data_IF_955472992801
#
_entry.id   IF_955472992801
#
_cell.length_a   1.000
_cell.length_b   1.000
_cell.length_c   1.000
_cell.angle_alpha   90.00
_cell.angle_beta   90.00
_cell.angle_gamma   90.00
#
_symmetry.space_group_name_H-M   'P 1'
#
loop_
_entity.id
_entity.type
_entity.pdbx_description
1 polymer ?
#
# COMPACT_ATOMS: atom_id res chain seq x y z
N UNK A 1 -17.87 -20.17 15.63
CA UNK A 1 -18.39 -18.93 15.53
C UNK A 1 -17.37 -17.85 15.07
N UNK A 2 -17.25 -17.05 13.35
CA UNK A 2 -16.55 -16.31 12.46
C UNK A 2 -16.68 -15.36 12.67
N UNK A 3 -16.67 -14.00 13.14
CA UNK A 3 -17.33 -12.78 12.53
C UNK A 3 -16.48 -11.92 11.68
N UNK A 4 -16.79 -12.14 10.77
CA UNK A 4 -16.14 -11.15 9.39
C UNK A 4 -16.54 -9.77 9.69
N UNK A 5 -14.88 -9.11 10.17
CA UNK A 5 -14.99 -7.56 10.58
C UNK A 5 -14.33 -6.95 9.04
N UNK A 6 -14.89 -5.93 8.66
CA UNK A 6 -13.87 -4.81 7.68
C UNK A 6 -13.67 -3.31 8.22
N UNK A 7 -12.77 -3.16 8.43
CA UNK A 7 -11.83 -1.81 8.34
C UNK A 7 -11.57 -1.14 7.62
N UNK A 8 -12.45 0.19 7.15
CA UNK A 8 -12.54 0.66 5.98
C UNK A 8 -11.94 1.97 5.70
N UNK A 9 -11.01 2.14 5.46
CA UNK A 9 -10.15 3.96 5.34
C UNK A 9 -9.74 4.44 3.72
N UNK A 10 -10.95 3.62 2.72
CA UNK A 10 -10.51 3.79 1.57
C UNK A 10 -10.86 5.58 1.09
N UNK A 11 -9.82 5.80 -0.47
CA UNK A 11 -10.50 7.00 -0.79
C UNK A 11 -11.63 7.40 -1.51
N UNK A 12 -12.81 6.20 -1.56
CA UNK A 12 -14.15 6.67 -2.02
C UNK A 12 -15.02 6.14 -1.08
N UNK A 13 -15.67 6.30 -0.66
CA UNK A 13 -17.05 6.06 -0.36
C UNK A 13 -17.57 4.76 0.09
N UNK A 14 -17.68 3.53 0.90
CA UNK A 14 -18.01 2.51 0.73
C UNK A 14 -19.45 2.23 -0.09
N UNK A 15 -19.88 1.35 -0.72
CA UNK A 15 -21.24 1.04 -1.58
C UNK A 15 -21.06 -0.33 -1.60
N UNK A 16 -20.00 -1.33 -1.00
CA UNK A 16 -20.25 -2.74 -1.34
C UNK A 16 -21.48 -3.33 -0.39
N UNK A 17 -22.31 -2.66 0.49
CA UNK A 17 -23.04 -3.17 1.33
C UNK A 17 -22.84 -4.09 2.55
N UNK A 18 -23.27 -4.82 3.19
CA UNK A 18 -22.46 -5.01 4.02
C UNK A 18 -22.99 -7.30 4.56
N UNK A 19 -23.59 -7.33 3.05
CA UNK A 19 -23.92 -8.48 3.30
C UNK A 19 -22.28 -9.22 2.09
N UNK A 20 -22.09 -10.31 2.39
CA UNK A 20 -21.08 -11.16 1.69
C UNK A 20 -21.40 -11.01 0.46
N UNK A 21 -22.70 -11.40 -0.09
CA UNK A 21 -23.14 -11.63 -1.20
C UNK A 21 -23.61 -10.83 -2.12
N UNK A 22 -23.37 -9.14 -1.38
CA UNK A 22 -23.39 -7.48 -2.49
C UNK A 22 -22.01 -7.56 -3.02
N UNK A 23 -20.76 -8.21 -2.59
CA UNK A 23 -20.04 -8.33 -2.75
C UNK A 23 -19.68 -8.76 -4.83
N UNK A 24 -20.44 -9.45 -5.33
CA UNK A 24 -21.05 -10.14 -6.14
C UNK A 24 -21.75 -9.70 -7.31
N UNK A 25 -21.65 -8.84 -8.50
CA UNK A 25 -22.38 -8.68 -9.17
C UNK A 25 -22.75 -9.77 -10.36
N UNK A 26 -24.06 -10.61 -9.47
CA UNK A 26 -24.53 -11.22 -10.09
C UNK A 26 -26.02 -11.16 -10.82
N UNK A 27 -26.41 -11.42 -12.18
CA UNK A 27 -27.48 -11.32 -13.08
C UNK A 27 -28.72 -11.96 -11.84
N UNK A 28 -30.38 -11.65 -11.86
CA UNK A 28 -31.34 -12.32 -11.51
C UNK A 28 -30.95 -14.03 -11.26
N UNK A 29 -30.81 -14.75 -12.36
CA UNK A 29 -30.97 -16.30 -13.15
C UNK A 29 -29.43 -16.78 -12.05
N UNK A 30 -28.39 -16.07 -12.64
CA UNK A 30 -27.36 -16.22 -11.61
C UNK A 30 -27.32 -16.26 -9.93
N UNK A 31 -28.00 -15.25 -9.78
CA UNK A 31 -28.42 -15.58 -8.33
C UNK A 31 -29.38 -16.61 -7.42
N UNK A 32 -30.13 -17.12 -8.50
CA UNK A 32 -30.34 -18.52 -7.93
C UNK A 32 -29.71 -19.65 -8.15
N UNK A 33 -29.15 -19.97 -9.19
CA UNK A 33 -27.62 -20.81 -9.12
C UNK A 33 -27.16 -20.82 -7.86
N UNK A 34 -26.61 -19.33 -7.82
CA UNK A 34 -25.51 -19.74 -7.15
C UNK A 34 -25.81 -19.50 -5.72
N UNK A 35 -26.55 -19.19 -5.01
CA UNK A 35 -27.02 -18.76 -3.55
C UNK A 35 -26.85 -19.73 -2.93
N UNK A 36 -27.08 -21.27 -3.09
CA UNK A 36 -26.61 -22.06 -2.10
C UNK A 36 -24.74 -22.38 -2.01
N UNK A 37 -24.15 -21.78 -2.77
CA UNK A 37 -22.67 -22.05 -2.53
C UNK A 37 -21.92 -20.65 -2.42
N UNK A 38 -22.66 -19.42 -2.41
CA UNK A 38 -22.35 -18.17 -1.48
C UNK A 38 -22.56 -18.31 -0.15
N UNK A 39 -21.61 -18.51 0.73
CA UNK A 39 -21.83 -17.90 1.84
C UNK A 39 -22.59 -16.82 2.30
N UNK A 40 -23.44 -16.82 3.16
CA UNK A 40 -24.56 -16.09 3.70
C UNK A 40 -24.12 -15.25 5.02
N UNK A 41 -23.47 -14.30 5.30
CA UNK A 41 -23.22 -13.18 6.38
C UNK A 41 -22.76 -11.70 6.36
N UNK A 42 -23.31 -11.44 7.36
CA UNK A 42 -22.81 -9.93 7.54
C UNK A 42 -21.22 -9.82 7.69
N UNK A 43 -20.99 -8.37 6.96
CA UNK A 43 -19.49 -7.57 7.64
C UNK A 43 -19.87 -6.66 8.31
N UNK A 44 -19.40 -6.67 9.97
CA UNK A 44 -18.85 -5.68 10.63
C UNK A 44 -18.13 -4.70 10.01
N UNK A 45 -18.94 -3.34 9.19
CA UNK A 45 -18.16 -2.99 8.42
C UNK A 45 -17.81 -1.37 9.50
N UNK A 46 -16.27 -0.92 9.90
CA UNK A 46 -15.72 0.06 10.31
C UNK A 46 -15.46 1.19 9.93
N UNK A 47 -16.19 1.87 8.98
CA UNK A 47 -16.04 3.36 8.56
C UNK A 47 -15.22 3.99 9.06
N UNK A 48 -14.19 4.06 8.83
CA UNK A 48 -13.36 5.45 9.70
C UNK A 48 -13.56 6.96 9.43
N UNK A 49 -14.43 6.74 7.96
CA UNK A 49 -14.53 8.09 7.76
C UNK A 49 -15.84 8.74 8.34
N UNK A 50 -16.46 8.15 9.15
CA UNK A 50 -17.68 8.36 9.67
C UNK A 50 -17.08 8.83 11.24
N UNK A 51 -16.39 8.54 11.57
CA UNK A 51 -15.70 8.05 13.11
C UNK A 51 -15.14 9.42 13.59
N UNK A 52 -15.61 10.34 14.77
CA UNK A 52 -15.34 11.57 15.43
C UNK A 52 -14.14 11.30 16.69
N UNK A 53 -13.15 10.70 15.93
CA UNK A 53 -12.05 10.73 16.78
C UNK A 53 -11.72 11.67 18.02
N UNK A 54 -12.48 13.07 18.25
CA UNK A 54 -11.86 13.79 19.45
C UNK A 54 -12.45 12.61 20.36
N UNK A 55 -13.04 11.96 20.31
CA UNK A 55 -13.57 11.53 21.55
C UNK A 55 -12.94 10.09 22.40
N UNK A 56 -11.77 9.96 21.34
CA UNK A 56 -10.98 8.84 21.94
C UNK A 56 -10.09 9.71 23.01
N UNK A 57 -9.84 9.01 23.84
CA UNK A 57 -8.75 9.36 25.27
C UNK A 57 -7.31 9.22 24.66
N UNK A 58 -7.32 8.37 24.61
CA UNK A 58 -5.62 7.92 23.80
C UNK A 58 -5.12 8.93 22.87
N UNK A 59 -4.40 9.71 22.94
CA UNK A 59 -4.01 10.63 22.01
C UNK A 59 -3.13 9.86 20.81
N UNK A 60 -2.41 8.93 21.33
CA UNK A 60 -1.98 7.82 20.40
C UNK A 60 -2.58 7.20 19.44
N UNK A 61 -4.17 6.71 19.37
CA UNK A 61 -5.05 5.81 18.53
C UNK A 61 -5.56 7.53 17.78
N UNK A 62 -5.76 8.74 18.65
CA UNK A 62 -6.30 9.97 17.76
C UNK A 62 -5.24 10.25 16.39
N UNK A 63 -4.20 10.25 17.27
CA UNK A 63 -3.02 10.66 15.47
C UNK A 63 -2.92 9.81 15.42
N UNK A 64 -3.04 8.11 15.20
CA UNK A 64 -2.90 7.38 14.03
C UNK A 64 -3.96 6.99 13.51
N UNK A 65 -5.14 7.15 14.12
CA UNK A 65 -6.86 6.95 13.50
C UNK A 65 -6.99 8.05 12.19
N UNK A 66 -6.67 9.45 13.20
CA UNK A 66 -6.44 10.50 12.41
C UNK A 66 -5.71 10.85 10.81
N UNK A 67 -4.35 10.38 11.04
CA UNK A 67 -3.54 10.31 9.50
C UNK A 67 -3.85 9.35 8.56
N UNK A 68 -4.86 8.34 9.31
CA UNK A 68 -5.19 7.17 8.20
C UNK A 68 -6.44 7.64 7.38
N UNK A 69 -7.13 8.62 8.65
CA UNK A 69 -8.32 8.91 8.54
C UNK A 69 -8.30 9.72 6.98
N UNK A 70 -7.48 10.83 7.31
CA UNK A 70 -7.36 12.08 6.27
C UNK A 70 -6.28 12.09 5.07
N UNK A 71 -5.69 10.53 5.12
CA UNK A 71 -4.68 9.85 4.51
C UNK A 71 -4.70 10.47 2.43
N UNK A 72 -6.63 10.26 2.34
CA UNK A 72 -6.86 10.64 0.73
C UNK A 72 -7.36 11.93 0.68
N UNK A 73 -6.90 13.38 1.49
CA UNK A 73 -7.45 14.51 1.49
C UNK A 73 -6.66 15.39 0.55
N UNK A 74 -6.70 16.49 0.04
CA UNK A 74 -5.98 17.28 -0.37
C UNK A 74 -4.63 18.00 -0.23
N UNK A 75 -3.94 17.70 -1.00
CA UNK A 75 -2.36 18.16 0.27
C UNK A 75 -2.28 19.11 0.84
N UNK A 76 -3.34 20.30 0.82
CA UNK A 76 -3.12 21.35 1.48
C UNK A 76 -3.86 21.03 2.96
N UNK A 77 -5.16 20.32 2.71
CA UNK A 77 -5.38 20.14 3.96
C UNK A 77 -5.08 19.04 5.27
N UNK A 78 -4.24 17.56 4.26
CA UNK A 78 -3.48 17.05 4.94
C UNK A 78 -2.38 17.64 5.85
N UNK A 79 -1.81 18.39 4.79
CA UNK A 79 -0.69 19.09 5.68
C UNK A 79 -0.90 20.17 6.61
N UNK A 80 -2.14 20.72 6.59
CA UNK A 80 -2.58 21.39 7.87
C UNK A 80 -3.01 20.60 8.99
N UNK A 81 -3.99 19.56 9.22
CA UNK A 81 -4.23 18.32 9.91
C UNK A 81 -2.70 18.30 10.35
N UNK A 82 -1.96 17.84 9.50
CA UNK A 82 -0.91 17.30 10.03
C UNK A 82 -0.11 18.16 10.98
N UNK A 83 0.30 19.17 10.74
CA UNK A 83 0.86 20.56 11.72
C UNK A 83 -0.34 20.43 13.32
N UNK A 84 -1.80 19.70 13.37
CA UNK A 84 -2.49 19.75 13.95
C UNK A 84 -1.80 18.30 15.28
N UNK A 85 -2.04 17.39 14.53
CA UNK A 85 -1.47 16.06 14.42
C UNK A 85 0.00 16.43 15.58
N UNK A 86 0.84 17.00 14.63
CA UNK A 86 1.82 17.91 15.71
C UNK A 86 1.64 17.94 16.97
N UNK A 87 1.30 19.14 16.95
CA UNK A 87 0.98 19.95 18.36
C UNK A 87 0.31 18.84 19.09
N UNK A 88 -0.29 18.29 18.96
CA UNK A 88 -1.52 17.08 19.68
C UNK A 88 -0.18 16.19 20.61
N UNK A 89 0.83 15.61 19.69
CA UNK A 89 1.88 14.80 20.00
C UNK A 89 2.86 15.77 21.31
N UNK A 90 3.15 16.97 21.36
CA UNK A 90 3.60 17.81 22.02
C UNK A 90 2.76 16.88 23.93
N UNK A 91 1.62 17.02 23.55
CA UNK A 91 1.28 16.51 25.13
C UNK A 91 1.49 15.11 26.02
N UNK A 92 2.16 14.22 24.34
CA UNK A 92 2.89 13.30 25.11
C UNK A 92 3.98 13.33 25.77
N UNK A 93 4.39 13.09 27.33
CA UNK A 93 5.51 13.04 27.93
C UNK A 93 6.91 12.39 27.49
N UNK A 94 6.72 10.98 27.42
CA UNK A 94 7.33 10.11 27.17
C UNK A 94 8.08 10.69 25.22
N UNK A 95 9.16 10.91 25.68
CA UNK A 95 9.78 11.13 24.26
C UNK A 95 10.12 9.81 23.27
N UNK A 96 10.81 8.65 23.80
CA UNK A 96 10.66 7.49 23.25
C UNK A 96 9.71 7.36 22.46
N UNK A 97 8.54 7.31 22.92
CA UNK A 97 6.94 6.95 22.45
C UNK A 97 6.97 8.10 21.66
N UNK A 98 7.10 9.29 21.75
CA UNK A 98 6.91 10.18 20.64
C UNK A 98 7.58 9.76 19.19
N UNK A 99 8.87 9.67 19.39
CA UNK A 99 9.89 9.24 18.08
C UNK A 99 9.33 8.04 17.88
N UNK A 100 8.71 7.18 18.28
CA UNK A 100 8.59 5.78 17.62
C UNK A 100 7.05 5.82 16.77
N UNK A 101 6.18 7.26 17.53
CA UNK A 101 4.98 7.07 16.82
C UNK A 101 5.18 7.90 15.65
N UNK A 102 6.07 9.05 15.75
CA UNK A 102 6.41 9.82 14.20
C UNK A 102 7.21 9.01 13.10
N UNK A 103 8.05 7.69 13.87
CA UNK A 103 8.74 6.96 12.68
C UNK A 103 7.48 6.44 12.01
N UNK A 104 6.78 5.90 12.73
CA UNK A 104 5.52 5.23 11.79
C UNK A 104 4.19 5.88 11.17
N UNK A 105 4.30 7.16 11.87
CA UNK A 105 3.30 7.87 10.82
C UNK A 105 4.14 8.77 9.75
N UNK A 106 5.26 9.04 9.27
CA UNK A 106 6.23 9.09 8.40
C UNK A 106 6.49 7.95 7.29
N UNK A 107 6.40 6.50 7.92
CA UNK A 107 6.62 5.29 7.08
C UNK A 107 5.61 4.91 6.43
N UNK A 108 3.79 5.23 7.15
CA UNK A 108 2.89 5.43 6.34
C UNK A 108 2.76 6.36 5.23
N UNK A 109 2.94 7.23 5.40
CA UNK A 109 2.75 8.98 4.82
C UNK A 109 3.43 8.33 3.74
N UNK A 110 4.75 8.49 3.37
CA UNK A 110 5.63 8.41 2.11
C UNK A 110 5.52 6.77 1.74
N UNK A 111 5.08 5.79 2.24
CA UNK A 111 4.36 4.77 1.69
C UNK A 111 2.88 4.75 0.81
N UNK A 112 2.21 5.58 1.09
CA UNK A 112 1.23 6.13 0.82
C UNK A 112 0.44 6.94 -0.33
N UNK A 113 1.64 8.31 0.20
CA UNK A 113 1.73 9.60 -0.72
C UNK A 113 3.19 10.06 -1.06
N UNK A 114 2.86 10.47 -2.38
CA UNK A 114 3.98 11.19 -2.95
C UNK A 114 3.83 12.61 -2.59
N UNK A 115 4.41 12.56 -1.54
CA UNK A 115 4.82 13.85 -0.68
C UNK A 115 6.29 13.84 -0.22
N UNK A 116 6.81 15.14 -1.06
CA UNK A 116 8.05 15.76 -0.72
C UNK A 116 8.51 15.59 1.03
N UNK A 117 9.47 15.37 1.70
CA UNK A 117 10.16 15.18 2.38
C UNK A 117 9.87 16.51 3.44
N UNK A 118 10.78 17.41 2.11
CA UNK A 118 10.57 18.79 2.79
C UNK A 118 9.45 19.76 3.26
N UNK A 119 8.32 18.92 2.63
CA UNK A 119 7.14 19.76 3.18
C UNK A 119 6.30 19.44 4.23
N UNK A 120 6.95 18.42 5.12
CA UNK A 120 6.85 17.79 6.34
C UNK A 120 7.73 18.41 7.17
N UNK A 121 9.17 18.59 6.57
CA UNK A 121 9.90 19.70 7.61
C UNK A 121 9.85 20.28 7.71
N UNK A 122 9.11 21.40 6.35
CA UNK A 122 8.49 22.51 6.73
C UNK A 122 7.71 23.19 7.63
N UNK A 123 6.41 22.11 8.22
CA UNK A 123 5.68 21.85 8.90
C UNK A 123 6.32 22.06 10.59
N UNK A 124 7.18 20.66 10.69
CA UNK A 124 7.93 20.42 11.60
C UNK A 124 9.13 22.04 12.35
N UNK A 125 9.49 22.81 11.21
CA UNK A 125 10.32 23.64 11.55
C UNK A 125 9.20 24.95 12.33
N UNK A 126 8.16 25.25 11.74
CA UNK A 126 7.09 25.88 11.88
C UNK A 126 6.84 25.36 13.53
N UNK A 127 6.94 24.35 13.99
CA UNK A 127 6.15 23.81 15.62
C UNK A 127 7.14 23.72 16.80
N UNK A 128 6.67 23.24 17.77
CA UNK A 128 7.55 23.20 18.96
C UNK A 128 8.97 22.11 19.27
N UNK A 129 8.66 21.56 18.01
CA UNK A 129 9.51 20.28 17.77
C UNK A 129 11.16 20.15 17.61
N UNK A 130 11.99 19.52 17.76
CA UNK A 130 13.02 19.76 17.93
C UNK A 130 13.48 19.01 17.02
N UNK A 131 14.89 19.20 16.07
CA UNK A 131 15.90 19.17 14.52
C UNK A 131 15.64 17.63 14.72
N UNK A 132 15.30 16.49 15.96
CA UNK A 132 15.68 15.16 15.63
C UNK A 132 13.70 14.65 14.84
N UNK A 133 13.61 15.55 14.96
CA UNK A 133 11.74 15.30 14.07
C UNK A 133 11.97 15.63 12.43
N UNK A 134 12.59 16.68 12.12
CA UNK A 134 12.88 16.47 10.72
C UNK A 134 14.03 15.62 10.40
N UNK A 135 15.24 14.92 11.38
CA UNK A 135 16.05 13.98 11.02
C UNK A 135 15.29 12.46 10.90
N UNK A 136 14.67 12.40 11.49
CA UNK A 136 13.33 11.47 11.27
C UNK A 136 12.54 11.14 10.15
N UNK A 137 12.37 12.30 9.31
CA UNK A 137 10.85 12.18 8.31
C UNK A 137 12.07 12.48 7.22
N UNK A 138 13.07 12.59 7.46
CA UNK A 138 14.34 12.73 6.12
C UNK A 138 14.94 11.27 6.27
N UNK A 139 15.69 10.59 7.44
CA UNK A 139 15.83 9.66 7.40
C UNK A 139 14.88 8.01 6.81
N UNK A 140 13.76 8.20 6.90
CA UNK A 140 12.72 7.81 6.69
C UNK A 140 12.11 7.54 5.33
N UNK A 141 12.47 8.63 4.34
CA UNK A 141 12.12 8.99 3.40
C UNK A 141 13.22 8.50 2.46
N UNK A 142 15.03 8.93 2.60
CA UNK A 142 16.22 8.11 2.24
C UNK A 142 15.90 6.50 2.72
N UNK A 143 15.46 5.75 3.44
CA UNK A 143 15.70 4.36 3.79
C UNK A 143 14.41 3.65 2.67
N UNK A 144 13.24 4.56 2.21
CA UNK A 144 12.33 4.27 1.79
C UNK A 144 12.56 4.09 0.10
N UNK A 145 13.50 5.45 -0.68
CA UNK A 145 14.17 5.59 -1.57
C UNK A 145 15.16 4.77 -1.86
N UNK A 146 16.01 4.27 -1.10
CA UNK A 146 16.90 3.32 -1.22
C UNK A 146 15.94 2.09 -1.56
N UNK A 147 15.29 1.61 -0.43
CA UNK A 147 14.86 0.09 -0.70
C UNK A 147 14.07 -0.09 -2.34
N UNK A 148 13.38 1.10 -2.61
CA UNK A 148 13.08 1.48 -3.69
C UNK A 148 13.54 0.92 -4.72
N UNK A 149 15.15 1.83 -4.89
CA UNK A 149 16.22 1.76 -5.63
C UNK A 149 16.61 -0.16 -6.28
N UNK A 150 16.96 -0.28 -5.15
CA UNK A 150 17.57 -1.85 -4.75
C UNK A 150 16.46 -2.72 -5.63
N UNK A 151 15.03 -2.70 -5.02
CA UNK A 151 14.10 -3.40 -5.69
C UNK A 151 13.77 -3.26 -7.00
N UNK A 152 13.88 -1.64 -7.58
CA UNK A 152 14.21 -1.56 -8.86
C UNK A 152 15.37 -1.98 -9.34
N UNK A 153 16.46 -1.94 -8.81
CA UNK A 153 17.48 -2.63 -9.62
C UNK A 153 17.33 -3.95 -10.01
N UNK A 154 17.00 -5.00 -8.78
CA UNK A 154 17.13 -6.63 -8.99
C UNK A 154 15.75 -6.65 -9.83
N UNK A 155 14.34 -6.37 -9.85
CA UNK A 155 13.41 -6.36 -11.26
C UNK A 155 14.00 -5.81 -12.35
N UNK A 156 14.85 -4.90 -12.27
CA UNK A 156 14.71 -4.83 -13.68
C UNK A 156 16.08 -5.78 -14.35
N UNK A 157 17.18 -5.89 -13.40
CA UNK A 157 18.19 -7.23 -13.72
C UNK A 157 17.55 -8.84 -14.60
N UNK A 158 16.16 -8.92 -13.53
CA UNK A 158 15.92 -9.95 -13.78
C UNK A 158 14.72 -9.88 -14.72
N UNK A 159 14.62 -8.60 -15.28
CA UNK A 159 13.39 -8.24 -16.45
C UNK A 159 14.53 -8.49 -17.43
N UNK A 160 16.16 -7.99 -17.63
CA UNK A 160 16.53 -7.96 -18.61
C UNK A 160 17.31 -9.51 -19.12
N UNK A 161 17.20 -10.42 -17.75
CA UNK A 161 17.76 -11.83 -18.45
C UNK A 161 17.01 -12.70 -18.42
N UNK A 162 15.62 -12.40 -18.16
CA UNK A 162 14.52 -13.03 -18.58
C UNK A 162 14.03 -12.73 -20.35
N UNK A 163 14.15 -11.50 -20.50
CA UNK A 163 13.87 -10.45 -21.88
C UNK A 163 15.03 -10.99 -22.83
N UNK A 164 16.41 -11.37 -22.65
CA UNK A 164 17.88 -11.86 -23.06
C UNK A 164 17.57 -13.42 -23.48
N UNK A 165 17.37 -13.95 -22.70
CA UNK A 165 16.92 -15.64 -22.80
C UNK A 165 15.45 -15.80 -23.98
N UNK A 166 15.12 -15.03 -23.90
CA UNK A 166 13.34 -15.26 -24.72
C UNK A 166 13.92 -14.82 -25.92
N UNK A 167 14.76 -13.60 -26.02
CA UNK A 167 14.90 -13.23 -27.96
C UNK A 167 16.12 -14.41 -28.42
N UNK A 168 17.06 -14.67 -27.24
CA UNK A 168 17.54 -16.22 -27.76
C UNK A 168 16.97 -17.23 -28.32
N UNK A 169 15.90 -17.88 -27.63
CA UNK A 169 15.15 -18.84 -27.80
C UNK A 169 14.27 -18.80 -29.34
N UNK A 170 13.69 -16.95 -29.28
CA UNK A 170 13.48 -16.35 -30.83
C UNK A 170 14.21 -16.80 -31.92
N UNK A 171 15.46 -16.25 -31.87
CA UNK A 171 16.37 -17.09 -32.28
C UNK A 171 16.49 -18.06 -32.75
N UNK A 172 17.15 -19.03 -31.81
CA UNK A 172 17.30 -20.63 -31.88
C UNK A 172 16.23 -20.91 -32.72
N UNK A 173 14.67 -20.36 -32.54
CA UNK A 173 13.66 -20.87 -33.14
C UNK A 173 13.49 -20.95 -35.07
N UNK A 174 13.72 -19.99 -34.81
CA UNK A 174 14.32 -19.10 -36.31
C UNK A 174 15.71 -19.83 -36.77
N UNK A 175 16.46 -20.08 -36.60
CA UNK A 175 17.53 -21.01 -37.04
C UNK A 175 17.69 -22.65 -36.96
N UNK A 176 15.99 -23.45 -36.78
CA UNK A 176 15.16 -24.22 -36.88
C UNK A 176 15.90 -25.23 -35.67
N UNK A 177 16.55 -24.71 -34.80
CA UNK A 177 16.32 -25.73 -33.72
C UNK A 177 14.93 -26.12 -33.10
N UNK A 178 15.46 -27.32 -32.14
CA UNK A 178 14.22 -28.62 -31.69
C UNK A 178 14.10 -27.72 -30.10
N UNK A 179 12.61 -28.13 -30.17
CA UNK A 179 12.29 -27.44 -28.87
C UNK A 179 13.23 -27.83 -27.38
N UNK A 180 13.24 -29.07 -27.24
CA UNK A 180 14.52 -29.85 -26.47
C UNK A 180 16.11 -28.87 -26.42
N UNK A 181 16.34 -28.81 -26.99
CA UNK A 181 17.77 -27.91 -27.52
C UNK A 181 17.32 -26.25 -26.95
N UNK A 182 16.56 -25.72 -27.51
CA UNK A 182 16.25 -24.62 -26.90
C UNK A 182 15.42 -24.76 -25.16
N UNK A 183 15.12 -25.27 -24.81
CA UNK A 183 14.81 -25.08 -23.09
C UNK A 183 16.02 -25.45 -22.56
N UNK A 184 17.23 -26.90 -23.29
CA UNK A 184 17.93 -26.95 -22.31
C UNK A 184 19.45 -25.55 -22.52
N UNK A 185 19.56 -24.53 -23.54
CA UNK A 185 20.52 -24.06 -23.86
C UNK A 185 19.81 -22.39 -22.82
N UNK A 186 18.52 -22.28 -22.90
CA UNK A 186 17.86 -20.56 -22.82
C UNK A 186 17.97 -21.00 -21.08
N UNK A 187 17.90 -22.35 -20.55
CA UNK A 187 17.27 -22.88 -19.63
C UNK A 187 15.41 -22.39 -18.69
N UNK A 188 14.47 -22.46 -20.29
CA UNK A 188 13.06 -21.56 -20.11
C UNK A 188 12.75 -22.95 -20.09
N UNK A 189 11.13 -22.95 -19.37
CA UNK A 189 10.57 -23.68 -19.46
C UNK A 189 9.28 -23.81 -20.76
N UNK A 190 8.78 -24.93 -20.68
CA UNK A 190 7.66 -24.98 -21.95
C UNK A 190 6.66 -23.27 -21.66
N UNK A 191 6.14 -23.89 -20.80
CA UNK A 191 5.19 -23.02 -20.19
C UNK A 191 5.47 -21.24 -20.68
N UNK A 192 6.97 -21.18 -20.03
CA UNK A 192 6.88 -19.55 -19.97
C UNK A 192 7.21 -19.48 -21.40
N UNK A 193 7.86 -20.27 -23.09
CA UNK A 193 7.62 -19.96 -23.93
C UNK A 193 6.33 -19.38 -24.85
N UNK A 194 5.40 -20.55 -23.66
CA UNK A 194 4.11 -19.86 -24.42
C UNK A 194 3.21 -18.68 -23.87
N UNK A 195 3.95 -18.30 -22.56
CA UNK A 195 3.32 -17.19 -22.20
C UNK A 195 3.90 -16.11 -22.83
N UNK A 196 4.86 -15.93 -23.34
CA UNK A 196 5.89 -15.50 -24.61
C UNK A 196 5.37 -15.60 -25.93
N UNK A 197 4.56 -16.47 -26.60
CA UNK A 197 4.47 -16.75 -27.65
C UNK A 197 5.03 -17.72 -28.67
N UNK A 198 6.18 -17.77 -28.00
CA UNK A 198 7.15 -18.57 -29.14
C UNK A 198 6.73 -19.82 -29.51
N UNK A 199 5.93 -20.33 -28.83
CA UNK A 199 4.86 -21.46 -28.86
C UNK A 199 3.69 -21.99 -29.58
#
# INVERSE_FOLDING_TARGET
MVIPFVFYHGERTWTLGNSFQDRFILSKNEKEVFKKYIPDFELELFDLSKVDLSRLESITLRVILGVVQKIWEGDSSFLGYLGEVFELLTGLKNESKRVEIFQKLFLYIFNVREIEPTEITNLLSHSRFNREYEDLAMTTAEKLRKEGEIKGEMKGELKGIIKGKIEDARIMFKEGFELDVVLRITGLTEQELKDYGLL
#
